data_IF_896775219456
#
_entry.id   IF_896775219456
#
_cell.length_a   1.000
_cell.length_b   1.000
_cell.length_c   1.000
_cell.angle_alpha   90.00
_cell.angle_beta   90.00
_cell.angle_gamma   90.00
#
_symmetry.space_group_name_H-M   'P 1'
#
loop_
_entity.id
_entity.type
_entity.pdbx_description
1 polymer ?
#
# COMPACT_ATOMS: atom_id res chain seq x y z
N UNK A 1 -3.18 19.89 -22.65
CA UNK A 1 -2.31 19.74 -21.14
C UNK A 1 -1.63 17.85 -21.34
N UNK A 2 -0.68 18.13 -21.33
CA UNK A 2 0.19 16.78 -21.40
C UNK A 2 0.12 15.94 -20.37
N UNK A 3 -0.47 14.33 -21.13
CA UNK A 3 -0.43 13.59 -19.79
C UNK A 3 1.27 13.15 -19.63
N UNK A 4 1.63 12.90 -18.35
CA UNK A 4 2.81 12.05 -18.12
C UNK A 4 2.87 11.03 -18.67
N UNK A 5 3.29 10.53 -19.80
CA UNK A 5 3.79 8.79 -20.12
C UNK A 5 5.44 8.76 -20.11
N UNK A 6 5.21 8.61 -18.61
CA UNK A 6 6.59 7.85 -18.20
C UNK A 6 6.51 7.32 -16.63
N UNK A 7 6.44 6.44 -16.46
CA UNK A 7 6.75 5.11 -15.88
C UNK A 7 7.95 4.24 -16.35
N UNK A 8 9.14 4.85 -16.54
CA UNK A 8 10.43 4.44 -16.83
C UNK A 8 10.23 3.17 -16.32
N UNK A 9 9.67 2.53 -15.40
CA UNK A 9 9.68 1.50 -13.97
C UNK A 9 8.35 0.70 -14.50
N UNK A 10 8.63 -0.90 -15.17
CA UNK A 10 7.70 -1.53 -15.03
C UNK A 10 7.88 -2.43 -13.37
N UNK A 11 7.02 -2.74 -12.18
CA UNK A 11 6.57 -3.40 -11.23
C UNK A 11 5.89 -4.24 -11.21
N UNK A 12 6.21 -5.39 -10.71
CA UNK A 12 5.73 -7.01 -10.79
C UNK A 12 5.53 -7.70 -9.29
N UNK A 13 4.06 -7.10 -9.24
CA UNK A 13 4.17 -8.11 -7.73
C UNK A 13 3.43 -9.68 -7.51
N UNK A 14 3.98 -10.49 -6.70
CA UNK A 14 3.40 -11.76 -7.12
C UNK A 14 2.45 -12.33 -6.08
N UNK A 15 1.22 -12.24 -6.35
CA UNK A 15 0.17 -12.12 -5.36
C UNK A 15 0.14 -14.14 -4.86
N UNK A 16 0.62 -15.03 -6.09
CA UNK A 16 0.55 -15.97 -5.68
C UNK A 16 1.54 -16.90 -7.00
N UNK A 17 1.43 -17.94 -6.92
CA UNK A 17 2.50 -19.04 -7.81
C UNK A 17 4.01 -18.60 -7.91
N UNK A 18 4.56 -18.39 -9.19
CA UNK A 18 5.61 -18.33 -9.76
C UNK A 18 5.34 -17.20 -11.13
N UNK A 19 6.27 -15.88 -11.13
CA UNK A 19 6.32 -15.35 -12.40
C UNK A 19 7.66 -15.15 -12.68
N UNK A 20 8.16 -15.24 -13.83
CA UNK A 20 9.38 -14.86 -14.73
C UNK A 20 9.10 -13.76 -15.46
N UNK A 21 10.05 -12.90 -15.35
CA UNK A 21 9.88 -11.58 -16.09
C UNK A 21 11.21 -11.91 -17.46
N UNK A 22 10.89 -11.38 -17.77
CA UNK A 22 11.78 -11.48 -19.20
C UNK A 22 12.56 -9.82 -19.93
N UNK A 23 13.39 -9.38 -19.60
CA UNK A 23 13.70 -7.75 -20.89
C UNK A 23 13.97 -7.77 -21.67
N UNK A 24 13.90 -6.98 -22.38
CA UNK A 24 14.48 -6.77 -24.26
C UNK A 24 15.78 -7.08 -24.48
N UNK A 25 16.49 -7.35 -23.41
CA UNK A 25 18.65 -7.98 -23.82
C UNK A 25 18.11 -9.10 -23.39
N UNK A 26 17.20 -9.68 -22.96
CA UNK A 26 17.43 -11.10 -22.47
C UNK A 26 17.22 -11.41 -21.26
N UNK A 27 17.78 -10.18 -20.05
CA UNK A 27 17.71 -10.40 -18.44
C UNK A 27 16.76 -11.45 -17.95
N UNK A 28 16.51 -12.04 -17.38
CA UNK A 28 15.84 -12.92 -16.96
C UNK A 28 15.29 -12.51 -15.18
N UNK A 29 14.39 -12.51 -14.33
CA UNK A 29 14.34 -12.48 -13.24
C UNK A 29 13.15 -13.74 -12.78
N UNK A 30 12.92 -14.46 -11.62
CA UNK A 30 12.01 -14.99 -11.34
C UNK A 30 11.38 -14.33 -9.52
N UNK A 31 10.05 -14.40 -10.06
CA UNK A 31 9.59 -13.78 -8.91
C UNK A 31 8.82 -14.84 -8.29
N UNK A 32 8.50 -15.37 -6.52
CA UNK A 32 7.69 -16.11 -5.94
C UNK A 32 6.85 -15.41 -5.24
N UNK A 33 5.46 -16.13 -5.10
CA UNK A 33 4.80 -15.34 -3.54
C UNK A 33 5.50 -14.29 -3.10
N UNK A 34 4.86 -13.39 -2.33
CA UNK A 34 5.23 -12.46 -2.23
C UNK A 34 6.48 -11.34 -2.47
N UNK A 35 7.25 -11.43 -3.54
CA UNK A 35 7.97 -10.70 -4.14
C UNK A 35 7.66 -9.52 -5.14
N UNK A 36 8.52 -8.88 -5.16
CA UNK A 36 8.27 -7.22 -5.94
C UNK A 36 9.01 -7.33 -6.56
N UNK A 37 9.09 -7.36 -8.22
CA UNK A 37 10.20 -7.36 -9.40
C UNK A 37 10.17 -5.69 -9.85
N UNK A 38 11.49 -5.14 -10.32
CA UNK A 38 11.31 -4.02 -10.25
C UNK A 38 11.91 -3.67 -11.87
N UNK A 39 11.62 -3.41 -13.03
CA UNK A 39 12.34 -3.19 -13.98
C UNK A 39 12.27 -1.64 -14.44
N UNK A 40 13.27 -1.30 -14.76
CA UNK A 40 13.89 0.11 -15.04
C UNK A 40 14.22 -0.30 -16.85
N UNK A 41 13.25 0.77 -17.66
CA UNK A 41 13.22 0.64 -18.77
C UNK A 41 14.76 1.30 -19.49
N UNK A 42 14.93 2.80 -18.31
CA UNK A 42 16.38 3.26 -19.23
C UNK A 42 17.89 2.66 -19.23
N UNK A 43 17.60 1.82 -17.92
CA UNK A 43 19.10 1.20 -17.73
C UNK A 43 18.63 -0.60 -17.95
N UNK A 44 17.89 -0.78 -18.49
CA UNK A 44 17.44 -2.39 -18.73
C UNK A 44 17.78 -3.15 -17.54
N UNK A 45 17.98 -2.72 -16.20
CA UNK A 45 17.85 -3.26 -14.65
C UNK A 45 16.73 -3.47 -14.24
N UNK A 46 16.80 -5.14 -13.73
CA UNK A 46 16.22 -5.64 -12.98
C UNK A 46 16.37 -6.04 -12.12
N UNK A 47 15.75 -5.61 -10.73
CA UNK A 47 16.27 -5.23 -9.24
C UNK A 47 14.85 -6.22 -8.59
N UNK A 48 14.92 -7.32 -8.12
CA UNK A 48 14.00 -7.62 -6.32
C UNK A 48 14.21 -7.25 -5.48
N UNK A 49 13.11 -6.93 -4.74
CA UNK A 49 13.08 -6.84 -3.35
C UNK A 49 12.16 -7.90 -2.72
N UNK A 50 13.10 -8.35 -1.67
CA UNK A 50 12.55 -8.98 -0.89
C UNK A 50 10.94 -8.35 0.44
N UNK A 51 11.57 -6.77 0.48
CA UNK A 51 10.76 -6.01 1.21
C UNK A 51 10.75 -4.72 -0.26
N UNK A 52 10.60 -4.29 -1.11
CA UNK A 52 10.03 -3.24 -1.50
C UNK A 52 9.41 -2.61 -0.96
N UNK A 53 8.55 -1.27 -0.62
CA UNK A 53 7.73 -0.65 -0.45
C UNK A 53 6.93 -1.10 -1.72
N UNK A 54 6.08 -1.99 -1.14
CA UNK A 54 5.06 -2.93 -1.74
C UNK A 54 3.93 -1.90 -2.26
N UNK A 55 4.08 -0.95 -1.68
CA UNK A 55 3.07 0.55 -2.29
C UNK A 55 4.36 1.87 -2.99
N UNK A 56 5.36 1.02 -3.31
CA UNK A 56 5.70 2.34 -4.05
C UNK A 56 5.32 2.73 -5.49
N UNK A 57 3.91 2.05 -6.28
CA UNK A 57 3.13 1.95 -7.53
C UNK A 57 1.81 2.42 -7.53
N UNK A 58 1.38 2.33 -5.74
CA UNK A 58 0.46 2.49 -5.25
C UNK A 58 -0.49 3.64 -6.00
N UNK A 59 0.20 4.97 -5.85
CA UNK A 59 0.33 6.14 -6.44
C UNK A 59 -0.80 5.99 -7.95
N UNK A 60 -0.16 5.23 -8.51
CA UNK A 60 -0.94 4.79 -10.01
C UNK A 60 -1.81 3.02 -9.88
N UNK A 61 -1.76 2.40 -9.31
CA UNK A 61 -2.36 1.27 -9.29
C UNK A 61 -3.76 1.22 -8.37
N UNK A 62 -3.27 1.85 -7.20
CA UNK A 62 -4.34 2.05 -6.13
C UNK A 62 -4.24 0.87 -5.24
N UNK A 63 -3.00 0.05 -5.62
CA UNK A 63 -2.88 -1.30 -4.68
C UNK A 63 -1.91 -0.75 -3.51
N UNK A 64 -2.69 -1.27 -2.66
CA UNK A 64 -2.18 -1.30 -1.10
C UNK A 64 -1.53 -2.56 -0.60
N UNK A 65 -0.51 -2.94 0.07
CA UNK A 65 0.41 -4.05 0.84
C UNK A 65 0.45 -3.31 2.00
N UNK A 66 -0.12 -3.89 3.03
CA UNK A 66 0.46 -3.50 4.62
C UNK A 66 0.47 -5.13 4.68
N UNK A 67 2.07 -5.26 5.50
CA UNK A 67 2.29 -6.14 6.21
C UNK A 67 3.08 -6.12 7.68
N UNK A 68 2.14 -5.94 8.59
CA UNK A 68 2.10 -5.26 10.16
C UNK A 68 2.84 -4.08 10.43
N UNK A 69 2.18 -3.35 9.21
CA UNK A 69 2.43 -2.03 9.26
C UNK A 69 1.74 -0.84 9.95
N UNK A 70 2.75 -0.01 10.95
CA UNK A 70 1.84 1.00 11.90
C UNK A 70 0.89 1.90 10.91
N UNK A 71 -0.19 1.95 12.00
CA UNK A 71 -1.45 2.88 11.63
C UNK A 71 -1.45 4.32 10.46
N UNK A 72 0.28 4.79 11.26
CA UNK A 72 0.43 6.34 10.98
C UNK A 72 1.11 5.85 9.74
N UNK A 73 1.74 5.14 9.02
CA UNK A 73 2.36 4.81 8.33
C UNK A 73 1.16 4.17 6.63
N UNK A 74 0.23 3.88 7.05
CA UNK A 74 -0.57 3.54 6.67
C UNK A 74 -1.56 4.92 6.18
N UNK A 75 -1.91 5.80 7.36
CA UNK A 75 -2.38 7.32 6.99
C UNK A 75 -1.99 7.89 5.86
N UNK A 76 -0.66 8.10 6.80
CA UNK A 76 0.33 8.56 5.57
C UNK A 76 0.09 8.39 4.17
N UNK A 77 0.73 7.17 3.82
CA UNK A 77 0.37 6.80 2.04
C UNK A 77 -0.80 6.92 1.80
N UNK A 78 -2.31 6.51 2.83
CA UNK A 78 -3.33 7.10 1.84
C UNK A 78 -3.33 8.15 1.90
N UNK A 79 -3.11 9.36 2.69
CA UNK A 79 -3.42 10.73 2.77
C UNK A 79 -2.25 11.25 1.06
N UNK A 80 -1.71 10.41 1.12
CA UNK A 80 -0.62 11.22 -0.07
C UNK A 80 -1.10 10.41 -1.87
N UNK A 81 -1.77 9.24 -1.65
CA UNK A 81 -2.42 8.54 -2.90
C UNK A 81 -3.68 9.04 -3.25
N UNK A 82 -4.60 9.55 -2.02
CA UNK A 82 -5.99 9.78 -2.20
C UNK A 82 -6.45 11.25 -2.48
N UNK A 83 -5.15 12.10 -1.79
CA UNK A 83 -5.35 13.57 -1.56
C UNK A 83 -6.08 14.06 -0.10
N UNK A 84 -6.43 13.25 0.52
CA UNK A 84 -6.91 13.02 1.81
C UNK A 84 -6.43 13.85 3.03
N UNK A 85 -6.81 13.99 4.18
CA UNK A 85 -6.61 14.56 5.50
C UNK A 85 -7.00 13.64 6.18
N UNK A 86 -6.30 12.23 6.77
CA UNK A 86 -6.17 11.23 7.79
C UNK A 86 -6.04 11.74 8.48
N UNK A 87 -6.41 11.74 10.05
CA UNK A 87 -5.77 12.36 11.38
C UNK A 87 -5.99 11.04 12.36
N UNK A 88 -5.31 10.65 13.07
CA UNK A 88 -5.71 9.13 13.74
C UNK A 88 -5.72 9.74 15.19
N UNK A 89 -6.12 9.34 16.28
CA UNK A 89 -6.13 9.91 17.80
C UNK A 89 -4.93 9.36 18.36
N UNK A 90 -4.30 9.40 19.51
CA UNK A 90 -3.07 9.41 19.89
C UNK A 90 -3.05 7.56 20.69
N UNK A 91 -3.98 7.41 20.82
CA UNK A 91 -4.30 6.09 21.03
C UNK A 91 -4.29 4.83 20.42
N UNK A 92 -4.07 5.28 18.87
CA UNK A 92 -3.61 4.89 17.44
C UNK A 92 -2.40 4.55 17.47
N UNK A 93 -1.72 5.32 18.00
CA UNK A 93 0.19 5.04 17.41
C UNK A 93 0.59 3.89 17.57
N UNK A 94 0.11 2.99 18.02
CA UNK A 94 1.20 1.54 18.24
C UNK A 94 0.05 0.46 17.56
N UNK A 95 -1.26 0.86 16.74
CA UNK A 95 -1.90 0.01 16.53
C UNK A 95 -1.11 -0.36 14.89
N UNK A 96 -0.75 -1.76 14.35
CA UNK A 96 -0.57 -2.17 13.27
C UNK A 96 -1.47 -3.07 12.50
N UNK A 97 -1.46 -3.04 11.10
CA UNK A 97 -2.08 -3.70 10.33
C UNK A 97 -1.71 -4.38 9.45
N UNK A 98 -2.49 -5.56 8.95
CA UNK A 98 -1.98 -6.11 8.24
C UNK A 98 -2.73 -6.46 6.47
N UNK A 99 -2.78 -6.12 5.99
CA UNK A 99 -4.17 -5.76 5.09
C UNK A 99 -3.63 -5.46 3.26
N UNK A 100 -4.60 -6.07 2.53
CA UNK A 100 -4.36 -5.45 0.92
C UNK A 100 -5.33 -5.28 0.30
N UNK A 101 -5.11 -4.25 0.33
CA UNK A 101 -6.76 -2.88 -0.84
C UNK A 101 -6.20 -3.08 -2.19
N UNK A 102 -7.01 -3.55 -3.34
CA UNK A 102 -6.55 -3.64 -4.67
C UNK A 102 -7.63 -2.63 -5.77
N UNK A 103 -7.26 -1.25 -5.55
CA UNK A 103 -7.91 -0.57 -6.49
C UNK A 103 -9.37 -0.29 -6.05
N UNK A 104 -9.28 -0.15 -4.75
CA UNK A 104 -10.23 0.23 -3.65
C UNK A 104 -10.42 1.70 -3.82
N UNK A 105 -11.90 2.43 -3.45
CA UNK A 105 -12.01 3.36 -2.89
C UNK A 105 -11.86 3.58 -1.25
N UNK A 106 -11.54 4.89 -1.33
CA UNK A 106 -11.08 5.54 0.31
C UNK A 106 -11.67 5.02 1.41
N UNK A 107 -13.22 5.31 1.00
CA UNK A 107 -14.26 4.92 1.77
C UNK A 107 -14.47 3.64 2.00
N UNK A 108 -13.96 2.49 1.18
CA UNK A 108 -14.30 0.91 1.51
C UNK A 108 -12.62 0.63 2.34
N UNK A 109 -11.76 1.56 1.74
CA UNK A 109 -10.52 1.13 3.08
C UNK A 109 -10.38 1.80 4.50
N UNK A 110 -11.13 2.87 4.74
CA UNK A 110 -11.38 3.60 5.98
C UNK A 110 -12.23 2.18 7.13
N UNK A 111 -13.54 2.02 6.31
CA UNK A 111 -14.53 1.14 6.30
C UNK A 111 -13.65 -0.19 6.99
N UNK A 112 -13.37 -0.47 6.26
CA UNK A 112 -12.07 -2.10 6.72
C UNK A 112 -11.14 -1.91 7.93
N UNK A 113 -10.09 -0.38 7.75
CA UNK A 113 -9.44 -0.58 8.57
C UNK A 113 -10.36 -0.38 9.62
N UNK A 114 -11.55 -0.03 10.35
CA UNK A 114 -12.19 0.50 10.98
C UNK A 114 -12.88 -0.26 11.75
N UNK A 115 -13.42 -1.65 11.14
CA UNK A 115 -14.06 -2.38 11.35
C UNK A 115 -13.37 -3.77 12.12
N UNK A 116 -11.95 -3.77 11.27
CA UNK A 116 -10.82 -4.52 11.86
C UNK A 116 -10.35 -4.37 13.04
N UNK A 117 -10.48 -2.65 13.46
CA UNK A 117 -9.26 -2.43 14.53
C UNK A 117 -10.79 -2.10 15.25
N UNK A 118 -11.80 -2.33 15.28
CA UNK A 118 -12.95 -1.30 15.78
C UNK A 118 -13.13 -0.11 16.31
N UNK A 119 -12.72 0.42 15.36
CA UNK A 119 -12.65 2.11 15.46
C UNK A 119 -14.00 2.78 14.90
N UNK A 120 -13.91 4.42 14.96
CA UNK A 120 -14.85 5.13 14.20
C UNK A 120 -14.42 6.09 13.56
N UNK A 121 -14.83 6.58 12.69
CA UNK A 121 -15.10 6.92 11.22
C UNK A 121 -15.47 8.49 11.59
N UNK A 122 -15.06 9.44 11.78
CA UNK A 122 -15.79 10.87 11.81
C UNK A 122 -15.32 11.32 10.39
N UNK A 123 -15.75 11.59 9.30
CA UNK A 123 -15.85 12.70 8.60
C UNK A 123 -16.20 14.24 8.98
N UNK A 124 -15.11 14.82 8.18
CA UNK A 124 -15.61 16.75 8.81
C UNK A 124 -15.03 17.00 7.56
N UNK A 125 -15.24 18.39 7.33
CA UNK A 125 -15.48 19.06 6.25
C UNK A 125 -14.00 18.72 5.12
N UNK A 126 -13.15 19.16 5.72
CA UNK A 126 -11.56 18.98 5.54
C UNK A 126 -10.59 17.91 5.65
N UNK A 127 -11.58 16.86 6.87
CA UNK A 127 -10.37 15.79 7.54
C UNK A 127 -11.18 14.69 7.87
N UNK A 128 -10.87 13.00 7.91
CA UNK A 128 -11.08 11.88 8.52
C UNK A 128 -10.46 11.83 9.70
N UNK A 129 -11.20 11.77 10.63
CA UNK A 129 -10.97 11.21 11.93
C UNK A 129 -11.16 9.65 12.42
N UNK A 130 -10.04 8.81 12.40
CA UNK A 130 -9.99 7.63 13.04
C UNK A 130 -9.84 7.63 14.51
N UNK A 131 -10.89 7.40 15.52
CA UNK A 131 -11.04 7.54 16.70
C UNK A 131 -11.68 5.82 17.21
N UNK A 132 -10.52 5.77 18.55
CA UNK A 132 -11.28 4.40 19.42
C UNK A 132 -10.04 3.99 20.33
N UNK A 133 -10.46 2.98 21.08
CA UNK A 133 -9.89 2.31 22.34
C UNK A 133 -8.12 1.83 21.74
N UNK A 134 -8.21 1.91 20.48
CA UNK A 134 -7.00 1.32 20.04
C UNK A 134 -6.90 -0.23 19.98
N UNK A 135 -5.33 -0.51 19.59
CA UNK A 135 -5.58 -2.31 18.84
C UNK A 135 -5.23 -2.70 20.27
N UNK A 136 -5.06 -2.19 21.85
CA UNK A 136 -5.17 -3.25 22.94
C UNK A 136 -6.14 -4.09 23.29
N UNK A 137 -6.42 -5.07 21.85
CA UNK A 137 -7.50 -6.57 22.80
C UNK A 137 -6.52 -7.30 23.92
N UNK A 138 -6.79 -6.75 25.07
CA UNK A 138 -6.87 -7.71 26.02
C UNK A 138 -7.78 -9.03 25.31
N UNK A 139 -6.83 -10.23 24.90
CA UNK A 139 -7.88 -11.18 24.70
C UNK A 139 -7.81 -11.93 26.48
N UNK A 140 -8.92 -11.76 26.69
CA UNK A 140 -9.40 -12.84 28.30
C UNK A 140 -9.41 -14.08 28.19
#
# INVERSE_FOLDING_TARGET
MNAPVNSDSIVVYVESGEVKITSSTGKEMNLLKGETGIFKRSSDLLSKEFHADTNLVSYKTKIFVFENAPLEVIAAKLNEVYGVNIILSDSLINCHLTSTFRNEEIDAILEVIAETLNLKVSKLENKIVLEGSGCNRKED
#
